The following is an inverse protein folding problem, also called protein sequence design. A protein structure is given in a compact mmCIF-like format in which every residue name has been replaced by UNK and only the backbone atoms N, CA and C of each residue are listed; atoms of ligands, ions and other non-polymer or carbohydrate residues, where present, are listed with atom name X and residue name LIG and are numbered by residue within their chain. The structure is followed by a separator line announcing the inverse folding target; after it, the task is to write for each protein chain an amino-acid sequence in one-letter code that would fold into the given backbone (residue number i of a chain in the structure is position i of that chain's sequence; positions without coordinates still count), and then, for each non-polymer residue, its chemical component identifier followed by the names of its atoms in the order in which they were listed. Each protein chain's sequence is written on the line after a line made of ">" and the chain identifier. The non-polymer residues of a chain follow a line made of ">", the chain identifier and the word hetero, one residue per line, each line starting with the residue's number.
data_IF_558188920144
#
_entry.id   IF_558188920144
#
_cell.length_a   1.000
_cell.length_b   1.000
_cell.length_c   1.000
_cell.angle_alpha   90.00
_cell.angle_beta   90.00
_cell.angle_gamma   90.00
#
_symmetry.space_group_name_H-M   'P 1'
#
loop_
_entity.id
_entity.type
_entity.pdbx_description
1 polymer ?
#
# COMPACT_ATOMS: atom_id res chain seq x y z
N UNK A 1 3.55 3.09 3.04
CA UNK A 1 3.57 4.18 1.98
C UNK A 1 4.71 4.96 2.13
N UNK A 2 5.86 4.22 3.11
CA UNK A 2 6.65 5.06 3.43
C UNK A 2 7.76 4.85 2.11
N UNK A 3 7.66 3.59 1.57
CA UNK A 3 8.47 3.43 -0.17
C UNK A 3 8.13 4.20 -1.24
N UNK A 4 6.31 4.98 -1.00
CA UNK A 4 5.72 5.24 -1.82
C UNK A 4 6.47 6.76 -1.85
N UNK A 5 6.32 7.09 -0.72
CA UNK A 5 6.81 8.83 -0.94
C UNK A 5 8.39 8.74 -0.94
N UNK A 6 9.44 7.95 -0.57
CA UNK A 6 10.25 8.07 -0.41
C UNK A 6 10.89 7.67 -2.04
N UNK A 7 10.45 7.16 -2.62
CA UNK A 7 10.49 7.53 -4.40
C UNK A 7 10.01 8.52 -5.30
N UNK A 8 8.67 8.91 -5.06
CA UNK A 8 8.13 9.81 -5.54
C UNK A 8 8.90 11.02 -5.60
N UNK A 9 9.06 11.68 -3.90
CA UNK A 9 9.79 13.05 -3.83
C UNK A 9 11.18 12.89 -4.40
N UNK A 10 12.17 11.53 -4.51
CA UNK A 10 13.56 11.61 -5.22
C UNK A 10 13.61 11.25 -6.52
N UNK A 11 12.40 11.27 -7.34
CA UNK A 11 12.23 10.63 -8.73
C UNK A 11 12.95 11.70 -9.52
N UNK A 12 12.91 13.30 -9.31
CA UNK A 12 13.21 13.66 -10.43
C UNK A 12 14.93 14.15 -10.65
N UNK A 13 15.15 13.58 -8.87
CA UNK A 13 16.51 13.70 -8.58
C UNK A 13 17.52 12.04 -9.50
N UNK A 14 16.23 11.05 -9.08
CA UNK A 14 17.12 9.83 -9.46
C UNK A 14 17.22 9.73 -11.25
N UNK A 15 15.99 10.51 -11.69
CA UNK A 15 15.91 10.58 -13.04
C UNK A 15 17.60 11.81 -13.72
N UNK A 16 17.61 12.32 -12.97
CA UNK A 16 18.38 13.57 -13.40
C UNK A 16 19.96 12.97 -13.43
N UNK A 17 20.18 12.30 -12.43
CA UNK A 17 21.44 10.88 -11.94
C UNK A 17 22.09 9.96 -13.23
N UNK A 18 20.66 9.93 -13.69
CA UNK A 18 20.86 9.19 -14.97
C UNK A 18 21.50 10.00 -16.50
N UNK A 19 21.52 11.19 -16.30
CA UNK A 19 22.45 11.98 -17.02
C UNK A 19 21.40 12.62 -17.78
N UNK A 20 20.59 12.88 -17.25
CA UNK A 20 18.93 13.68 -17.90
C UNK A 20 19.31 15.47 -17.66
N UNK A 21 18.81 16.20 -18.67
CA UNK A 21 18.44 17.43 -17.97
C UNK A 21 17.60 18.06 -17.17
N UNK A 22 17.73 18.87 -16.09
CA UNK A 22 16.24 19.13 -15.40
C UNK A 22 14.91 18.88 -15.90
N UNK A 23 14.81 19.78 -16.87
CA UNK A 23 13.42 19.88 -17.59
C UNK A 23 13.14 18.73 -17.87
N UNK A 24 14.16 17.90 -18.64
CA UNK A 24 13.66 16.52 -19.24
C UNK A 24 13.56 15.50 -18.01
N UNK A 25 14.24 15.36 -17.12
CA UNK A 25 13.83 14.56 -16.24
C UNK A 25 12.53 14.92 -15.66
N UNK A 26 12.27 16.00 -15.51
CA UNK A 26 10.17 15.95 -14.94
C UNK A 26 9.82 15.60 -15.82
N UNK A 27 9.96 15.91 -17.51
CA UNK A 27 8.77 15.54 -18.04
C UNK A 27 8.81 14.22 -18.02
N UNK A 28 9.87 12.98 -18.19
CA UNK A 28 9.84 12.09 -17.69
C UNK A 28 9.48 10.83 -16.59
N UNK A 29 8.89 12.13 -15.53
CA UNK A 29 8.03 12.23 -14.54
C UNK A 29 6.90 11.21 -15.31
N UNK A 30 6.03 12.01 -15.97
CA UNK A 30 4.54 11.97 -16.31
C UNK A 30 4.38 10.86 -16.74
N UNK A 31 4.99 10.01 -17.65
CA UNK A 31 4.61 8.52 -18.01
C UNK A 31 4.34 7.63 -16.70
N UNK A 32 5.64 7.35 -15.60
CA UNK A 32 5.23 6.79 -14.22
C UNK A 32 3.49 7.52 -13.35
N UNK A 33 3.62 8.55 -13.53
CA UNK A 33 1.92 8.69 -12.80
C UNK A 33 0.96 8.67 -13.55
N UNK A 34 0.90 8.90 -14.92
CA UNK A 34 -0.45 8.47 -15.91
C UNK A 34 -0.49 7.11 -15.81
N UNK A 35 0.51 6.23 -15.79
CA UNK A 35 0.17 4.54 -16.00
C UNK A 35 0.28 4.33 -14.55
N UNK A 36 0.39 5.09 -13.22
CA UNK A 36 0.32 4.14 -12.12
C UNK A 36 -1.32 5.00 -11.62
N UNK A 37 -1.82 6.28 -12.21
CA UNK A 37 -3.07 6.55 -12.20
C UNK A 37 -4.11 5.31 -12.74
N UNK A 38 -3.65 5.39 -14.28
CA UNK A 38 -4.26 3.96 -14.31
C UNK A 38 -4.68 2.82 -13.89
N UNK A 39 -3.59 2.50 -13.06
CA UNK A 39 -3.38 1.10 -12.62
C UNK A 39 -4.44 1.18 -11.51
N UNK A 40 -4.36 2.42 -10.79
CA UNK A 40 -4.91 2.46 -8.88
C UNK A 40 -6.29 2.55 -9.83
N UNK A 41 -7.18 3.19 -10.93
CA UNK A 41 -8.74 2.79 -11.13
C UNK A 41 -8.87 1.09 -11.65
N UNK A 42 -8.11 0.71 -12.60
CA UNK A 42 -8.06 -0.98 -13.05
C UNK A 42 -7.93 -1.39 -11.31
N UNK A 43 -7.05 -1.63 -10.64
CA UNK A 43 -6.98 -2.13 -9.75
C UNK A 43 -8.36 -2.07 -8.76
N UNK A 44 -8.50 -1.16 -8.70
CA UNK A 44 -9.80 -0.82 -7.84
C UNK A 44 -11.10 -1.35 -8.12
N UNK A 45 -11.08 -1.11 -9.64
CA UNK A 45 -12.59 -1.30 -10.27
C UNK A 45 -12.66 -2.86 -10.32
N UNK A 46 -11.62 -3.43 -9.88
CA UNK A 46 -11.06 -4.88 -10.33
C UNK A 46 -11.36 -5.54 -8.63
N UNK A 47 -10.77 -5.01 -7.61
CA UNK A 47 -10.35 -5.33 -6.33
C UNK A 47 -11.72 -5.55 -5.42
N UNK A 48 -13.22 -4.28 -6.14
CA UNK A 48 -14.67 -3.71 -5.53
C UNK A 48 -15.24 -5.26 -6.16
N UNK A 49 -14.97 -5.45 -7.44
CA UNK A 49 -15.80 -6.26 -7.80
C UNK A 49 -15.81 -7.81 -7.57
N UNK A 50 -14.52 -8.13 -6.98
CA UNK A 50 -14.27 -9.30 -6.56
C UNK A 50 -14.48 -9.68 -5.16
N UNK A 51 -15.13 -8.59 -4.49
CA UNK A 51 -14.60 -7.84 -3.24
C UNK A 51 -13.45 -8.35 -2.26
N UNK A 52 -12.81 -8.50 -3.04
CA UNK A 52 -11.18 -9.27 -2.32
C UNK A 52 -10.24 -8.09 -2.63
N UNK A 53 -9.66 -7.45 -1.59
CA UNK A 53 -8.42 -6.58 -1.80
C UNK A 53 -6.80 -6.77 -1.44
N UNK A 54 -6.81 -8.14 -0.50
CA UNK A 54 -5.49 -8.93 -0.57
C UNK A 54 -4.82 -9.24 -1.63
N UNK A 55 -4.90 -10.03 -2.84
CA UNK A 55 -4.50 -10.22 -3.90
C UNK A 55 -3.98 -9.51 -4.37
N UNK A 56 -4.29 -8.09 -4.23
CA UNK A 56 -3.89 -6.91 -5.19
C UNK A 56 -2.58 -6.41 -4.43
N UNK A 57 -3.46 -6.15 -3.49
CA UNK A 57 -2.48 -5.71 -2.44
C UNK A 57 -0.81 -6.89 -2.21
N UNK A 58 -0.82 -7.99 -2.34
CA UNK A 58 -0.10 -9.18 -2.56
C UNK A 58 1.04 -9.00 -3.82
N UNK A 59 0.09 -8.92 -5.02
CA UNK A 59 0.56 -8.28 -6.39
C UNK A 59 1.54 -7.07 -6.57
N UNK A 60 1.15 -5.66 -5.97
CA UNK A 60 1.49 -4.66 -5.66
C UNK A 60 2.53 -4.84 -4.91
N UNK A 61 2.69 -5.25 -3.94
CA UNK A 61 4.06 -5.24 -2.69
C UNK A 61 4.89 -6.03 -3.22
N UNK A 62 4.89 -7.31 -4.37
CA UNK A 62 5.78 -8.28 -5.13
C UNK A 62 6.38 -7.18 -6.01
N UNK A 63 5.25 -6.42 -6.69
CA UNK A 63 6.27 -5.62 -8.10
C UNK A 63 6.80 -4.77 -7.57
N UNK A 64 6.57 -3.89 -6.39
CA UNK A 64 7.91 -3.03 -5.43
C UNK A 64 8.72 -3.69 -5.52
N UNK A 65 8.76 -5.10 -4.88
CA UNK A 65 10.09 -5.74 -4.35
C UNK A 65 10.67 -6.01 -5.88
N UNK A 66 10.42 -6.62 -6.67
CA UNK A 66 11.09 -6.90 -8.22
C UNK A 66 11.16 -5.26 -8.71
N UNK A 67 10.68 -4.09 -8.38
CA UNK A 67 11.13 -2.91 -8.99
C UNK A 67 12.75 -2.41 -8.45
N UNK A 68 12.42 -2.35 -6.63
CA UNK A 68 13.53 -2.54 -6.24
C UNK A 68 14.73 -3.07 -6.21
N UNK A 69 14.67 -4.41 -6.64
CA UNK A 69 15.80 -5.61 -6.80
C UNK A 69 16.71 -4.82 -7.98
N UNK A 70 15.61 -4.39 -8.99
CA UNK A 70 16.24 -3.53 -10.49
C UNK A 70 17.18 -2.55 -9.95
N UNK A 71 16.31 -1.89 -8.94
CA UNK A 71 16.97 -0.72 -8.74
C UNK A 71 18.25 -0.68 -7.92
N UNK A 72 18.48 -1.98 -7.49
CA UNK A 72 19.72 -2.17 -6.46
C UNK A 72 20.93 -2.96 -7.01
N UNK A 73 20.62 -3.67 -8.27
CA UNK A 73 20.96 -4.37 -9.13
C UNK A 73 22.05 -2.98 -10.24
N UNK A 74 23.15 -3.58 -10.26
CA UNK A 74 24.06 -2.55 -11.03
C UNK A 74 24.06 -2.72 -12.17
N UNK A 75 23.50 -1.67 -12.94
CA UNK A 75 23.00 -2.02 -14.78
C UNK A 75 22.92 -0.89 -15.51
N UNK A 76 22.32 -0.47 -16.44
CA UNK A 76 22.25 0.24 -17.12
C UNK A 76 21.64 1.33 -16.55
N UNK A 77 21.28 3.27 -17.04
CA UNK A 77 20.26 4.26 -16.44
C UNK A 77 18.99 3.55 -17.19
N UNK A 78 19.00 2.72 -17.87
CA UNK A 78 17.35 2.49 -18.13
C UNK A 78 16.87 1.42 -17.24
N UNK A 79 17.48 0.41 -16.52
CA UNK A 79 17.49 -0.95 -15.40
C UNK A 79 16.37 -0.01 -14.14
N UNK A 80 17.33 1.21 -14.44
CA UNK A 80 17.11 1.82 -12.75
C UNK A 80 16.16 2.48 -13.22
N UNK A 81 15.41 3.15 -14.50
CA UNK A 81 14.72 3.88 -14.78
C UNK A 81 13.07 3.01 -14.54
N UNK A 82 13.93 1.45 -15.30
CA UNK A 82 12.46 0.41 -15.41
C UNK A 82 12.21 0.03 -14.03
N UNK A 83 12.86 -0.20 -13.06
CA UNK A 83 12.91 -0.60 -11.62
C UNK A 83 12.01 0.56 -11.12
N UNK A 84 12.11 1.63 -10.86
CA UNK A 84 11.61 2.62 -10.31
C UNK A 84 10.08 2.81 -10.56
N UNK A 85 9.94 2.60 -12.18
CA UNK A 85 8.50 2.89 -13.03
C UNK A 85 7.35 1.21 -12.23
N UNK A 86 7.95 -0.11 -12.23
CA UNK A 86 7.74 -1.26 -11.18
C UNK A 86 7.29 -0.77 -9.97
N UNK A 87 8.16 -0.12 -8.78
CA UNK A 87 7.41 0.31 -7.93
C UNK A 87 6.47 1.55 -7.75
N UNK A 88 6.91 2.32 -8.59
CA UNK A 88 5.41 3.17 -8.52
C UNK A 88 4.21 2.62 -8.97
N UNK A 89 4.58 1.95 -10.14
CA UNK A 89 3.13 1.04 -10.41
C UNK A 89 2.27 0.02 -9.62
N UNK A 90 3.46 -0.44 -8.47
CA UNK A 90 3.05 -1.31 -7.23
C UNK A 90 2.19 -0.61 -6.17
N UNK A 91 3.43 0.62 -5.74
CA UNK A 91 3.05 1.87 -4.65
C UNK A 91 1.82 2.13 -4.66
N UNK A 92 1.40 2.74 -5.48
CA UNK A 92 0.16 3.77 -5.87
C UNK A 92 -1.10 2.61 -5.32
N UNK A 93 -1.36 1.50 -6.55
CA UNK A 93 -2.79 0.34 -5.99
C UNK A 93 -2.66 -0.06 -4.63
N UNK A 94 -1.29 -0.44 -4.20
CA UNK A 94 -1.23 -0.75 -2.61
C UNK A 94 -1.53 0.16 -1.77
N UNK A 95 -1.22 1.54 -1.53
CA UNK A 95 -1.64 2.49 -1.04
C UNK A 95 -3.46 3.09 -0.83
N UNK A 96 -3.80 2.58 -2.43
CA UNK A 96 -5.31 2.94 -2.61
C UNK A 96 -6.17 1.51 -1.81
N UNK A 97 -5.61 0.20 -2.16
CA UNK A 97 -6.24 -0.79 -1.21
C UNK A 97 -5.85 -0.46 -0.10
N UNK A 98 -5.08 -0.15 0.79
CA UNK A 98 -4.63 -0.25 2.17
C UNK A 98 -5.73 0.64 2.83
N UNK A 99 -5.88 2.00 1.95
CA UNK A 99 -6.82 2.76 2.50
C UNK A 99 -8.43 2.36 2.88
N UNK A 100 -8.94 1.85 1.49
CA UNK A 100 -9.83 1.28 1.36
C UNK A 100 -9.97 0.44 2.64
N UNK A 101 -9.30 -0.87 2.95
CA UNK A 101 -9.34 -2.05 3.44
C UNK A 101 -9.25 -1.52 4.82
N UNK A 102 -8.43 -0.16 5.30
CA UNK A 102 -8.98 0.06 7.11
C UNK A 102 -10.31 0.74 6.97
N UNK A 103 -10.73 1.42 5.73
CA UNK A 103 -12.29 2.10 5.79
C UNK A 103 -13.42 0.86 6.10
N UNK A 104 -12.86 -0.15 5.08
CA UNK A 104 -14.34 -1.08 5.09
C UNK A 104 -14.30 -2.05 6.30
N UNK A 105 -13.08 -2.23 6.85
CA UNK A 105 -12.93 -3.04 8.30
C UNK A 105 -13.28 -2.13 9.71
N UNK A 106 -13.65 -1.34 9.87
CA UNK A 106 -14.15 0.12 10.76
C UNK A 106 -15.51 0.15 10.52
N UNK A 107 -16.58 -0.28 11.83
CA UNK A 107 -17.48 0.09 11.51
C UNK A 107 -17.67 1.56 12.16
N UNK A 108 -19.46 1.88 11.78
CA UNK A 108 -19.22 3.27 12.38
C UNK A 108 -18.50 4.69 12.13
N UNK A 109 -18.96 5.68 11.83
CA UNK A 109 -18.59 7.00 10.75
C UNK A 109 -17.74 7.54 11.68
N UNK A 110 -17.83 7.48 12.53
CA UNK A 110 -16.34 8.43 13.87
C UNK A 110 -15.08 7.27 13.98
N UNK A 111 -15.40 6.13 14.38
CA UNK A 111 -14.35 5.07 14.22
C UNK A 111 -13.54 5.14 12.67
N UNK A 112 -14.29 4.94 11.91
CA UNK A 112 -13.57 5.27 10.34
C UNK A 112 -13.14 6.49 10.10
N UNK A 113 -13.78 7.55 10.99
CA UNK A 113 -12.71 8.85 10.34
C UNK A 113 -11.43 8.87 10.94
N UNK A 114 -11.60 8.56 12.29
CA UNK A 114 -10.14 8.41 13.43
C UNK A 114 -9.29 7.43 13.13
N UNK A 115 -9.74 5.78 12.45
CA UNK A 115 -8.61 5.35 11.63
C UNK A 115 -8.03 5.29 10.36
N UNK A 116 -9.12 5.89 9.69
CA UNK A 116 -8.44 6.50 8.68
C UNK A 116 -7.64 7.66 9.05
N UNK A 117 -7.55 8.38 9.60
CA UNK A 117 -6.85 9.86 10.21
C UNK A 117 -5.52 9.32 10.96
N UNK A 118 -5.67 8.44 11.50
CA UNK A 118 -4.32 7.74 12.49
C UNK A 118 -3.46 7.60 10.37
N UNK A 119 -4.09 6.13 10.01
CA UNK A 119 -3.40 6.09 8.98
C UNK A 119 -2.81 6.95 8.19
N UNK A 120 -3.55 8.19 7.89
CA UNK A 120 -2.67 8.97 7.18
C UNK A 120 -1.56 9.85 7.96
N UNK A 121 -1.49 10.12 9.12
CA UNK A 121 -0.89 10.64 9.88
C UNK A 121 0.62 10.02 10.25
N UNK A 122 0.24 8.64 10.46
CA UNK A 122 1.60 7.79 10.09
C UNK A 122 2.02 7.89 9.01
N UNK A 123 1.28 7.59 7.76
CA UNK A 123 1.96 7.89 6.53
C UNK A 123 2.66 8.85 6.25
N UNK A 124 2.13 10.30 6.68
CA UNK A 124 3.11 11.72 6.77
C UNK A 124 4.18 11.60 7.62
N UNK A 125 4.12 11.12 8.61
CA UNK A 125 5.50 10.87 9.60
C UNK A 125 6.48 9.71 8.58
N UNK A 126 6.27 9.02 8.01
CA UNK A 126 6.82 8.26 7.23
C UNK A 126 7.30 8.67 5.95
N UNK A 127 7.07 9.56 6.04
CA UNK A 127 7.02 10.27 4.16
C UNK A 127 8.43 11.36 4.77
N UNK A 128 8.50 12.22 6.06
CA UNK A 128 9.45 13.04 6.42
C UNK A 128 10.87 12.27 6.70
N UNK A 129 10.62 11.17 7.13
CA UNK A 129 11.88 10.28 7.48
C UNK A 129 12.48 9.45 6.01
N UNK A 130 11.98 9.68 5.10
CA UNK A 130 11.80 8.67 3.74
C UNK A 130 12.90 9.88 3.02
N UNK A 131 12.60 11.08 2.84
CA UNK A 131 13.10 12.03 2.19
C UNK A 131 14.94 12.19 2.72
N UNK A 132 15.07 11.85 3.70
CA UNK A 132 16.32 11.67 4.44
C UNK A 132 17.09 10.29 3.87
N UNK A 133 16.82 9.60 3.49
CA UNK A 133 17.44 8.22 3.02
C UNK A 133 18.13 8.58 1.89
N UNK A 134 17.54 9.63 0.41
CA UNK A 134 17.98 9.25 -0.31
C UNK A 134 19.08 10.50 -0.58
N UNK A 135 20.21 10.47 -0.10
CA UNK A 135 21.61 11.39 -0.03
C UNK A 135 21.87 11.38 -1.37
N UNK A 136 22.17 12.89 -1.43
CA UNK A 136 23.23 12.67 -3.15
C UNK A 136 24.09 11.87 -2.84
N UNK A 137 25.23 11.65 -1.67
CA UNK A 137 26.23 11.50 -1.82
C UNK A 137 26.59 9.72 -2.37
N UNK A 138 25.00 9.09 -1.79
CA UNK A 138 25.34 7.96 -2.49
C UNK A 138 24.34 7.70 -3.82
N UNK A 139 24.40 8.70 -4.62
CA UNK A 139 24.47 8.83 -6.26
C UNK A 139 25.20 7.59 -6.82
N UNK A 140 25.19 7.50 -7.77
CA UNK A 140 24.19 7.29 -8.69
C UNK A 140 23.04 6.05 -8.44
N UNK A 141 23.22 5.60 -7.60
CA UNK A 141 22.16 4.00 -7.45
C UNK A 141 21.90 4.13 -5.62
N UNK A 142 22.17 5.22 -5.13
CA UNK A 142 20.91 5.11 -3.91
C UNK A 142 21.04 3.68 -3.20
N UNK A 143 21.31 3.29 -3.40
CA UNK A 143 21.24 2.11 -2.82
C UNK A 143 21.35 1.84 -1.28
N UNK A 144 21.64 2.24 -0.72
CA UNK A 144 21.39 2.56 1.31
C UNK A 144 19.41 3.17 0.89
N UNK A 145 19.39 4.23 0.06
CA UNK A 145 18.05 4.42 -0.12
C UNK A 145 16.83 3.45 -0.30
N UNK A 146 17.30 2.70 -1.35
CA UNK A 146 16.37 1.81 -1.96
C UNK A 146 16.28 0.12 -1.01
N UNK A 147 17.36 0.17 -0.22
CA UNK A 147 17.65 -1.51 0.56
C UNK A 147 16.46 -1.10 1.89
N UNK A 148 16.48 0.70 2.51
CA UNK A 148 15.97 0.48 3.74
C UNK A 148 14.04 0.34 3.16
N UNK A 149 13.44 1.01 1.30
CA UNK A 149 12.49 0.89 1.28
C UNK A 149 12.08 -0.57 1.14
N UNK A 150 13.48 -1.60 0.67
CA UNK A 150 12.52 -3.31 0.54
C UNK A 150 12.25 -3.87 2.01
N UNK A 151 13.62 -3.57 3.22
CA UNK A 151 12.90 -3.15 4.67
C UNK A 151 11.46 -3.14 4.87
N UNK A 152 11.25 -1.97 4.55
CA UNK A 152 9.74 -1.41 4.94
C UNK A 152 8.64 -2.24 4.17
N UNK A 153 8.80 -2.36 3.30
CA UNK A 153 8.26 -3.75 1.68
C UNK A 153 8.03 -5.00 2.80
N UNK A 154 8.74 -5.71 2.95
CA UNK A 154 9.13 -6.80 3.69
C UNK A 154 8.13 -6.46 5.02
N UNK A 155 8.19 -5.78 5.81
CA UNK A 155 7.74 -5.48 7.15
C UNK A 155 6.12 -5.18 6.58
N UNK A 156 5.77 -4.73 5.55
CA UNK A 156 4.40 -4.33 4.87
C UNK A 156 3.77 -5.69 4.80
N UNK A 157 4.58 -6.53 3.87
CA UNK A 157 3.66 -7.76 3.02
C UNK A 157 3.67 -8.73 4.67
N UNK A 158 4.81 -8.35 5.66
CA UNK A 158 4.35 -9.29 6.93
C UNK A 158 3.48 -8.90 7.63
N UNK A 159 2.82 -7.40 7.94
CA UNK A 159 1.92 -6.77 8.45
C UNK A 159 0.80 -7.29 7.67
N UNK A 160 0.56 -7.35 6.51
CA UNK A 160 -0.45 -7.68 5.72
C UNK A 160 -1.35 -9.18 5.40
N UNK A 161 -0.08 -9.90 5.65
CA UNK A 161 0.29 -11.02 5.74
C UNK A 161 -0.80 -11.62 7.33
N UNK A 162 0.02 -11.15 8.49
CA UNK A 162 -1.00 -11.31 9.62
C UNK A 162 -2.08 -10.80 9.94
N UNK A 163 -2.65 -9.39 9.14
CA UNK A 163 -3.60 -9.38 9.08
C UNK A 163 -4.77 -10.05 8.79
N UNK A 164 -4.59 -10.60 7.19
CA UNK A 164 -5.55 -11.14 6.28
C UNK A 164 -5.54 -12.28 7.40
N UNK A 165 -4.99 -13.33 7.75
CA UNK A 165 -5.00 -14.15 8.62
C UNK A 165 -5.57 -14.22 9.89
N UNK A 166 -5.78 -13.01 10.38
CA UNK A 166 -6.64 -12.72 11.58
C UNK A 166 -8.04 -12.41 11.15
N UNK A 167 -7.82 -11.72 10.26
CA UNK A 167 -9.54 -11.37 9.47
C UNK A 167 -10.22 -13.00 9.28
N UNK A 168 -9.53 -13.59 8.47
CA UNK A 168 -10.40 -14.83 8.21
C UNK A 168 -10.43 -15.65 9.36
N UNK A 169 -9.76 -15.73 9.94
CA UNK A 169 -9.78 -16.40 11.24
C UNK A 169 -11.19 -15.76 12.38
N UNK A 170 -11.20 -14.53 11.99
CA UNK A 170 -12.25 -13.85 12.67
C UNK A 170 -13.63 -14.11 11.98
N UNK A 171 -13.23 -14.41 10.78
CA UNK A 171 -14.43 -14.48 9.70
C UNK A 171 -15.20 -15.96 10.20
N UNK A 172 -14.56 -16.84 10.06
CA UNK A 172 -14.52 -18.12 9.99
C UNK A 172 -15.28 -18.66 11.38
N UNK A 173 -14.77 -17.81 12.52
CA UNK A 173 -15.28 -18.10 13.90
C UNK A 173 -17.39 -17.68 13.71
N UNK A 174 -17.04 -16.09 13.23
CA UNK A 174 -18.69 -15.78 13.25
C UNK A 174 -19.15 -16.17 12.38
N UNK A 175 -18.74 -17.00 11.48
CA UNK A 175 -19.87 -17.75 10.61
C UNK A 175 -20.37 -18.85 11.08
N UNK A 176 -19.23 -19.38 12.02
CA UNK A 176 -19.54 -20.86 12.80
C UNK A 176 -20.97 -20.21 14.13
N UNK A 177 -20.28 -19.13 14.90
CA UNK A 177 -21.44 -18.72 15.78
C UNK A 177 -22.48 -17.81 15.15
N UNK A 178 -22.77 -17.49 13.79
CA UNK A 178 -24.21 -17.60 12.87
C UNK A 178 -24.84 -18.73 13.08
N UNK A 179 -23.94 -19.82 12.52
CA UNK A 179 -24.95 -21.24 12.12
C UNK A 179 -25.25 -21.39 13.53
N UNK A 180 -24.70 -21.31 14.20
CA UNK A 180 -25.44 -21.62 15.84
C UNK A 180 -26.66 -20.90 16.17
N UNK A 181 -27.07 -19.60 15.25
CA UNK A 181 -28.64 -18.99 15.76
C UNK A 181 -27.60 -17.68 16.63
N UNK A 182 -26.65 -17.33 17.06
CA UNK A 182 -26.31 -16.70 17.81
C UNK A 182 -26.68 -15.27 17.61
N UNK A 183 -26.88 -14.97 16.26
CA UNK A 183 -27.38 -13.59 15.78
C UNK A 183 -28.69 -13.14 16.02
N UNK A 184 -29.43 -14.58 16.19
CA UNK A 184 -30.96 -14.53 16.36
C UNK A 184 -31.40 -14.13 17.90
N UNK A 185 -30.40 -13.91 19.12
CA UNK A 185 -30.33 -13.79 20.39
C UNK A 185 -30.40 -12.31 21.17
N UNK A 186 -29.76 -11.56 19.39
CA UNK A 186 -29.47 -10.19 19.62
C UNK A 186 -30.63 -9.12 19.11
N UNK A 187 -30.91 -8.09 19.46
CA UNK A 187 -31.84 -7.28 19.25
C UNK A 187 -30.93 -6.52 17.61
N UNK A 188 -31.40 -6.06 16.80
CA UNK A 188 -30.57 -5.13 15.84
C UNK A 188 -30.37 -3.62 16.34
N UNK A 189 -30.60 -3.33 17.40
CA UNK A 189 -29.69 -2.34 18.06
C UNK A 189 -28.84 -2.61 19.04
N UNK A 190 -28.62 -4.08 19.23
CA UNK A 190 -27.29 -4.24 20.58
C UNK A 190 -26.38 -4.36 19.25
N UNK A 191 -26.90 -5.45 18.14
CA UNK A 191 -25.92 -6.14 16.94
C UNK A 191 -25.35 -4.34 16.60
N UNK A 192 -26.10 -3.36 16.29
CA UNK A 192 -25.58 -2.24 16.08
C UNK A 192 -24.73 -1.16 16.41
N UNK A 193 -24.85 -1.44 18.20
CA UNK A 193 -23.74 -0.89 19.36
C UNK A 193 -22.32 -1.91 18.79
N UNK A 194 -22.70 -3.10 18.59
CA UNK A 194 -21.54 -3.80 18.76
C UNK A 194 -20.20 -3.62 17.64
N UNK A 195 -21.11 -3.18 16.86
CA UNK A 195 -20.48 -2.54 15.21
C UNK A 195 -19.41 -3.85 14.73
N UNK A 196 -18.24 -3.45 14.61
CA UNK A 196 -17.36 -4.25 14.14
C UNK A 196 -16.73 -5.23 14.78
N UNK A 197 -17.34 -5.55 15.84
CA UNK A 197 -17.41 -6.73 16.79
C UNK A 197 -18.76 -7.71 16.88
N UNK A 198 -20.02 -7.28 16.11
CA UNK A 198 -20.84 -7.81 16.49
C UNK A 198 -20.44 -9.04 15.60
N UNK A 199 -21.59 -10.09 15.59
CA UNK A 199 -21.16 -11.46 14.82
C UNK A 199 -21.76 -11.66 13.51
N UNK A 200 -22.90 -10.26 12.99
CA UNK A 200 -22.54 -10.44 11.77
C UNK A 200 -22.24 -9.74 10.95
N UNK A 201 -21.02 -8.65 11.69
CA UNK A 201 -20.30 -8.16 10.72
C UNK A 201 -19.01 -8.98 9.88
N UNK A 202 -18.68 -8.70 8.79
CA UNK A 202 -17.42 -9.61 7.77
C UNK A 202 -16.63 -9.33 8.09
N UNK A 203 -15.67 -9.29 7.89
CA UNK A 203 -14.20 -8.19 7.49
C UNK A 203 -13.83 -8.57 6.47
N UNK A 204 -13.91 -7.19 5.49
CA UNK A 204 -13.16 -7.56 3.90
C UNK A 204 -11.72 -8.02 4.22
N UNK A 205 -11.22 -8.95 3.28
CA UNK A 205 -10.15 -9.48 3.09
C UNK A 205 -9.32 -9.04 1.88
#
# INVERSE_FOLDING_TARGET
>A
NFPLYGVTLSLPTIIKQLGYKTTTAQLMTIPFYATAAFLVICVSFTADRIHMRSPFMFAAYFLMLLGFALCISSGPPARTYAGVFLVLCGAYPATSCLSVLVANNLAGSYKRAVGIAMVLTMSNMGTSMACNFYRQRDAPHFVLGHSINVGFVVAGLAACSFWIWRYSRINKQRAARRAAGEHLLLTPEELSRQGDKAVTFVHTL
#
